data_IF_438407092665
#
_entry.id   IF_438407092665
#
_cell.length_a   1.000
_cell.length_b   1.000
_cell.length_c   1.000
_cell.angle_alpha   90.00
_cell.angle_beta   90.00
_cell.angle_gamma   90.00
#
_symmetry.space_group_name_H-M   'P 1'
#
loop_
_entity.id
_entity.type
_entity.pdbx_description
1 polymer ?
#
# COMPACT_ATOMS: atom_id res chain seq x y z
N UNK A 1 28.83 14.51 4.80
CA UNK A 1 28.74 13.26 5.73
C UNK A 1 28.41 13.42 7.03
N UNK A 2 27.11 12.83 7.55
CA UNK A 2 27.21 13.00 8.98
C UNK A 2 25.49 12.40 8.84
N UNK A 3 25.70 10.87 8.93
CA UNK A 3 23.87 10.25 9.16
C UNK A 3 24.10 10.14 10.33
N UNK A 4 23.20 11.03 11.05
CA UNK A 4 22.08 10.74 12.53
C UNK A 4 21.30 9.50 12.43
N UNK A 5 21.85 8.39 12.62
CA UNK A 5 20.60 7.56 13.03
C UNK A 5 20.28 8.13 14.42
N UNK A 6 19.01 8.55 14.21
CA UNK A 6 18.42 8.06 15.36
C UNK A 6 18.00 6.70 16.27
N UNK A 7 18.65 6.53 17.06
CA UNK A 7 18.62 5.11 17.98
C UNK A 7 17.64 5.41 19.17
N UNK A 8 16.12 5.51 19.39
CA UNK A 8 15.78 6.41 20.33
C UNK A 8 15.55 4.96 21.28
N UNK A 9 16.18 4.91 22.19
CA UNK A 9 16.39 3.72 23.54
C UNK A 9 15.05 3.80 24.25
N UNK A 10 14.10 2.99 24.52
CA UNK A 10 13.12 3.76 26.15
C UNK A 10 13.10 2.17 26.27
N UNK A 11 13.78 1.64 27.63
CA UNK A 11 13.91 0.54 28.10
C UNK A 11 13.01 0.83 29.60
N UNK A 12 12.10 -0.05 30.14
CA UNK A 12 12.62 -1.61 30.45
C UNK A 12 10.49 -1.85 30.53
N UNK A 13 10.52 -3.23 30.48
CA UNK A 13 10.76 -4.40 31.47
C UNK A 13 10.44 -5.77 30.59
N UNK A 14 10.86 -6.82 30.49
CA UNK A 14 10.64 -8.00 29.86
C UNK A 14 11.64 -8.29 28.25
N UNK A 15 12.63 -8.99 28.38
CA UNK A 15 13.50 -8.45 26.95
C UNK A 15 12.96 -9.31 25.76
N UNK A 16 12.42 -7.87 24.93
CA UNK A 16 12.40 -8.38 23.71
C UNK A 16 13.19 -7.24 23.02
N UNK A 17 13.38 -6.81 22.47
CA UNK A 17 14.12 -5.62 21.46
C UNK A 17 12.96 -5.25 20.23
N UNK A 18 11.67 -5.03 21.32
CA UNK A 18 10.44 -4.42 19.99
C UNK A 18 10.76 -3.11 19.93
N UNK A 19 11.54 -3.05 18.69
CA UNK A 19 11.65 -1.33 17.92
C UNK A 19 9.93 -1.15 18.05
N UNK A 20 9.91 0.65 18.30
CA UNK A 20 8.96 0.88 18.22
C UNK A 20 8.03 0.73 16.67
N UNK A 21 6.71 0.41 16.88
CA UNK A 21 6.24 -0.11 15.46
C UNK A 21 6.27 1.75 14.80
N UNK A 22 6.65 2.17 14.28
CA UNK A 22 6.21 3.05 13.04
C UNK A 22 5.00 3.42 13.10
N UNK A 23 3.74 3.12 13.44
CA UNK A 23 2.47 3.23 13.48
C UNK A 23 2.03 3.91 15.27
N UNK A 24 3.57 3.58 16.22
CA UNK A 24 3.26 4.28 17.62
C UNK A 24 4.25 5.99 17.33
N UNK A 25 4.60 6.52 16.23
CA UNK A 25 4.49 7.29 15.64
C UNK A 25 3.82 8.15 15.41
N UNK A 26 2.73 7.46 15.53
CA UNK A 26 1.78 8.22 15.99
C UNK A 26 0.21 8.53 14.94
N UNK A 27 -0.82 8.75 15.27
CA UNK A 27 -1.92 8.36 13.91
C UNK A 27 -2.47 10.05 14.00
N UNK A 28 -2.69 10.09 13.00
CA UNK A 28 -3.37 11.41 12.74
C UNK A 28 -5.16 12.04 13.16
N UNK A 29 -5.54 10.93 14.70
CA UNK A 29 -6.87 11.84 15.02
C UNK A 29 -6.46 12.72 15.81
N UNK A 30 -5.31 12.64 16.45
CA UNK A 30 -5.30 14.50 16.95
C UNK A 30 -3.82 14.88 16.20
N UNK A 31 -4.21 16.34 15.73
CA UNK A 31 -3.06 16.85 15.24
C UNK A 31 -2.17 17.93 16.42
N UNK A 32 -2.30 16.94 17.67
CA UNK A 32 -1.49 17.48 18.55
C UNK A 32 -0.90 16.43 19.76
N UNK A 33 -0.99 15.20 19.34
CA UNK A 33 -0.36 14.00 20.16
C UNK A 33 1.37 14.46 19.45
N UNK A 34 1.31 14.64 18.25
CA UNK A 34 2.98 15.38 17.85
C UNK A 34 2.98 17.04 17.67
N UNK A 35 3.14 17.03 18.78
CA UNK A 35 3.84 18.70 19.65
C UNK A 35 5.10 18.63 18.36
N UNK A 36 4.79 19.47 17.14
CA UNK A 36 5.96 20.20 16.36
C UNK A 36 6.55 18.97 15.08
N UNK A 37 6.12 17.96 14.69
CA UNK A 37 7.15 17.30 13.82
C UNK A 37 6.17 16.64 12.62
N UNK A 38 5.74 17.40 11.64
CA UNK A 38 4.77 16.81 10.38
C UNK A 38 5.47 16.46 9.60
N UNK A 39 5.79 15.21 8.84
CA UNK A 39 6.32 14.89 7.67
C UNK A 39 6.68 16.08 6.33
N UNK A 40 5.81 16.34 6.34
CA UNK A 40 5.97 17.51 5.27
C UNK A 40 5.88 19.07 6.01
N UNK A 41 6.93 19.45 6.85
CA UNK A 41 7.41 20.76 7.39
C UNK A 41 8.79 20.99 6.85
N UNK A 42 9.00 22.04 6.18
CA UNK A 42 9.87 21.85 5.39
C UNK A 42 11.24 21.95 5.80
N UNK A 43 11.55 22.33 7.14
CA UNK A 43 12.53 22.07 7.80
C UNK A 43 13.27 20.54 8.73
N UNK A 44 12.43 20.02 8.01
CA UNK A 44 12.97 18.42 8.59
C UNK A 44 13.26 17.08 8.21
N UNK A 45 14.64 17.05 7.32
CA UNK A 45 15.12 15.98 6.87
C UNK A 45 14.33 14.68 7.51
N UNK A 46 14.30 14.18 8.29
CA UNK A 46 13.70 13.44 9.30
C UNK A 46 13.13 12.09 8.65
N UNK A 47 12.26 12.16 7.69
CA UNK A 47 11.50 11.51 6.96
C UNK A 47 12.01 11.15 5.45
N UNK A 48 12.03 9.34 5.06
CA UNK A 48 11.92 9.24 3.56
C UNK A 48 10.76 9.42 3.39
N UNK A 49 10.10 10.43 2.61
CA UNK A 49 9.22 10.25 1.90
C UNK A 49 8.87 9.97 0.25
N UNK A 50 7.67 9.30 -0.04
CA UNK A 50 7.51 8.58 -0.78
C UNK A 50 6.42 8.53 -1.97
N UNK A 51 5.99 8.98 -2.67
CA UNK A 51 4.76 9.00 -3.54
C UNK A 51 4.07 7.16 -3.69
N UNK A 52 2.69 7.33 -3.09
CA UNK A 52 2.21 6.27 -3.02
C UNK A 52 2.07 5.39 -4.27
N UNK A 53 1.64 6.32 -5.35
CA UNK A 53 1.76 5.88 -6.95
C UNK A 53 3.07 4.88 -7.72
N UNK A 54 3.99 5.70 -6.74
CA UNK A 54 5.16 4.22 -7.77
C UNK A 54 5.76 3.47 -6.82
N UNK A 55 5.13 3.04 -5.84
CA UNK A 55 5.13 1.73 -4.60
C UNK A 55 4.09 0.47 -5.55
N UNK A 56 4.88 -0.70 -5.22
CA UNK A 56 3.85 -1.89 -5.68
C UNK A 56 3.66 -2.36 -3.94
N UNK A 57 2.01 -2.86 -4.20
CA UNK A 57 2.01 -3.59 -2.36
C UNK A 57 1.39 -4.90 -2.55
N UNK A 58 1.79 -5.55 -2.00
CA UNK A 58 1.04 -6.86 -1.62
C UNK A 58 0.35 -7.39 -0.47
N UNK A 59 -1.19 -7.98 -0.12
CA UNK A 59 -1.44 -8.05 0.85
C UNK A 59 -1.48 -9.31 0.95
N UNK A 60 -0.94 -9.71 2.47
CA UNK A 60 -0.97 -11.25 2.92
C UNK A 60 -1.65 -11.63 4.06
N UNK A 61 -2.57 -12.46 4.24
CA UNK A 61 -3.63 -13.06 5.41
C UNK A 61 -2.16 -13.29 6.10
N UNK A 62 -2.46 -13.19 7.68
CA UNK A 62 -2.00 -14.31 8.53
C UNK A 62 -3.02 -15.24 9.04
N UNK A 63 -2.00 -16.54 8.80
CA UNK A 63 -2.62 -17.73 9.13
C UNK A 63 -2.89 -18.25 10.28
N UNK A 64 -3.87 -18.75 10.56
CA UNK A 64 -3.62 -19.27 11.57
C UNK A 64 -2.14 -19.98 12.15
N UNK A 65 -2.23 -19.56 13.24
CA UNK A 65 -0.93 -20.04 14.17
C UNK A 65 0.93 -19.16 13.60
N UNK A 66 0.74 -18.26 12.84
CA UNK A 66 1.49 -16.87 12.26
C UNK A 66 1.60 -15.84 12.71
N UNK A 67 2.88 -15.41 13.10
CA UNK A 67 2.71 -13.86 13.37
C UNK A 67 2.63 -13.04 12.15
N UNK A 68 2.66 -11.26 12.79
CA UNK A 68 2.69 -10.65 11.79
C UNK A 68 4.21 -10.70 10.83
N UNK A 69 5.08 -11.19 11.47
CA UNK A 69 6.95 -10.63 10.64
C UNK A 69 6.45 -12.25 9.95
N UNK A 70 5.64 -13.50 9.89
CA UNK A 70 6.26 -14.01 9.22
C UNK A 70 4.75 -14.40 7.90
N UNK A 71 4.01 -13.02 7.94
CA UNK A 71 3.26 -13.08 7.15
C UNK A 71 4.27 -11.90 6.01
N UNK A 72 5.48 -11.71 6.38
CA UNK A 72 6.02 -9.96 5.81
C UNK A 72 6.73 -11.06 4.25
N UNK A 73 6.63 -10.65 3.35
CA UNK A 73 7.30 -10.76 2.33
C UNK A 73 8.68 -10.64 2.06
N UNK A 74 10.08 -11.35 3.17
CA UNK A 74 11.41 -11.13 2.38
C UNK A 74 12.17 -11.66 1.28
N UNK A 75 11.79 -12.15 0.29
CA UNK A 75 12.78 -12.17 -0.85
C UNK A 75 13.02 -11.03 -1.29
N UNK A 76 14.31 -11.48 -1.94
CA UNK A 76 14.92 -9.87 -2.94
C UNK A 76 15.18 -10.14 -4.14
N UNK A 77 15.07 -11.24 -4.82
CA UNK A 77 15.14 -11.96 -6.19
C UNK A 77 13.99 -12.37 -6.58
N UNK A 78 13.31 -12.04 -7.69
CA UNK A 78 12.14 -12.19 -8.30
C UNK A 78 12.58 -12.63 -9.82
N UNK A 79 12.00 -13.51 -9.98
CA UNK A 79 11.83 -14.46 -11.55
C UNK A 79 11.12 -14.67 -11.91
N UNK A 80 9.43 -14.12 -11.69
CA UNK A 80 8.30 -14.49 -12.16
C UNK A 80 8.23 -14.63 -13.65
N UNK A 81 8.05 -15.87 -14.13
CA UNK A 81 7.55 -16.24 -15.85
C UNK A 81 6.43 -15.72 -16.10
N UNK A 82 6.38 -15.24 -17.81
CA UNK A 82 5.09 -15.32 -18.16
C UNK A 82 3.82 -16.40 -17.42
N UNK A 83 4.67 -17.57 -17.65
CA UNK A 83 3.31 -18.78 -17.16
C UNK A 83 2.66 -18.87 -16.11
N UNK A 84 4.03 -18.89 -14.96
CA UNK A 84 3.20 -18.59 -13.74
C UNK A 84 2.34 -17.77 -13.31
N UNK A 85 3.16 -16.54 -13.96
CA UNK A 85 2.22 -15.35 -13.54
C UNK A 85 0.82 -15.57 -13.99
N UNK A 86 0.40 -16.15 -15.65
CA UNK A 86 -0.81 -16.39 -16.45
C UNK A 86 -1.39 -17.67 -15.30
N UNK A 87 -0.87 -19.13 -15.02
CA UNK A 87 -1.10 -19.46 -14.01
C UNK A 87 -1.83 -19.31 -13.12
N UNK A 88 -1.35 -18.15 -12.38
CA UNK A 88 -1.65 -17.80 -10.73
C UNK A 88 -3.10 -17.08 -11.13
N UNK A 89 -3.20 -15.88 -11.73
CA UNK A 89 -4.70 -15.36 -12.47
C UNK A 89 -5.38 -16.23 -12.35
N UNK A 90 -5.06 -17.63 -13.47
CA UNK A 90 -6.27 -18.40 -13.46
C UNK A 90 -6.57 -19.25 -12.78
N UNK A 91 -5.48 -19.64 -11.36
CA UNK A 91 -5.73 -20.23 -10.39
C UNK A 91 -6.16 -19.18 -9.47
N UNK A 92 -7.00 -18.36 -8.99
CA UNK A 92 -7.11 -17.80 -8.16
C UNK A 92 -6.97 -18.04 -6.61
N UNK A 93 -7.78 -19.40 -6.51
CA UNK A 93 -7.56 -20.22 -5.64
C UNK A 93 -6.58 -20.97 -4.77
N UNK A 94 -5.77 -20.64 -5.72
CA UNK A 94 -4.41 -21.14 -5.56
C UNK A 94 -4.36 -22.88 -4.93
N UNK A 95 -5.35 -23.35 -5.83
CA UNK A 95 -5.54 -25.30 -6.32
C UNK A 95 -4.23 -25.47 -6.60
N UNK A 96 -4.07 -26.43 -5.51
CA UNK A 96 -2.35 -26.85 -5.62
C UNK A 96 -1.15 -26.35 -4.74
N UNK A 97 -1.77 -25.07 -4.52
CA UNK A 97 -0.56 -24.24 -3.29
C UNK A 97 0.48 -24.06 -4.23
N UNK A 98 0.70 -23.80 -5.84
CA UNK A 98 1.64 -23.48 -6.65
C UNK A 98 1.68 -22.13 -7.19
N UNK A 99 0.41 -21.20 -6.57
CA UNK A 99 0.98 -19.68 -6.88
C UNK A 99 1.70 -19.16 -6.73
N UNK A 100 2.41 -18.38 -7.61
CA UNK A 100 3.39 -17.21 -7.40
C UNK A 100 2.84 -16.08 -6.40
N UNK A 101 4.01 -15.27 -6.19
CA UNK A 101 3.85 -13.86 -5.24
C UNK A 101 3.22 -13.02 -6.98
N UNK A 102 2.02 -12.23 -6.85
CA UNK A 102 1.17 -11.32 -7.46
C UNK A 102 1.45 -10.01 -7.14
N UNK A 103 1.72 -8.77 -7.66
CA UNK A 103 2.16 -7.40 -6.69
C UNK A 103 1.31 -6.74 -8.16
N UNK A 104 0.28 -5.52 -7.10
CA UNK A 104 -0.43 -4.48 -7.73
C UNK A 104 0.46 -3.24 -7.63
N UNK A 105 0.26 -2.56 -8.42
CA UNK A 105 0.57 -0.64 -8.35
C UNK A 105 -0.17 -0.06 -7.00
N UNK A 106 0.00 0.63 -5.77
CA UNK A 106 -0.62 0.68 -5.25
C UNK A 106 -1.61 2.36 -5.34
N UNK A 107 -2.52 1.79 -6.24
CA UNK A 107 -3.66 2.39 -6.83
C UNK A 107 -4.82 2.55 -6.05
N UNK A 108 -5.78 3.16 -6.30
CA UNK A 108 -7.46 3.17 -6.15
C UNK A 108 -7.79 1.88 -6.31
N UNK A 109 -7.44 1.40 -7.48
CA UNK A 109 -8.31 0.13 -7.97
C UNK A 109 -7.62 -1.14 -7.20
N UNK A 110 -6.19 -1.10 -6.62
CA UNK A 110 -5.93 -1.96 -6.06
C UNK A 110 -6.34 -1.64 -4.82
N UNK A 111 -6.53 -0.74 -3.92
CA UNK A 111 -7.06 -0.40 -2.69
C UNK A 111 -8.32 -0.71 -1.82
N UNK A 112 -8.94 -0.68 -3.52
CA UNK A 112 -10.49 -1.34 -3.60
C UNK A 112 -10.41 -2.96 -3.56
N UNK A 113 -9.74 -3.09 -4.68
CA UNK A 113 -9.18 -5.04 -4.51
C UNK A 113 -9.67 -5.61 -3.24
N UNK A 114 -8.18 -4.64 -2.39
CA UNK A 114 -7.90 -5.14 -1.20
C UNK A 114 -8.57 -5.10 0.33
N UNK A 115 -9.80 -4.31 -0.33
CA UNK A 115 -10.58 -3.82 1.40
C UNK A 115 -10.17 -2.81 1.66
N UNK A 116 -8.84 -2.57 1.44
CA UNK A 116 -8.66 -1.09 2.01
C UNK A 116 -9.67 0.03 1.77
N UNK A 117 -9.95 0.77 0.87
CA UNK A 117 -11.29 1.22 0.31
C UNK A 117 -12.15 0.62 -0.26
N UNK A 118 -13.51 1.14 -0.01
CA UNK A 118 -15.23 0.75 -0.30
C UNK A 118 -14.77 0.13 -2.01
N UNK A 119 -15.43 -1.03 -2.19
CA UNK A 119 -15.55 -1.65 -3.72
C UNK A 119 -16.54 -0.57 -4.53
N UNK A 120 -17.51 -0.11 -4.61
CA UNK A 120 -17.69 1.35 -4.34
C UNK A 120 -17.45 2.65 -4.21
N UNK A 121 -16.79 3.35 -4.90
CA UNK A 121 -16.63 4.90 -4.89
C UNK A 121 -16.79 5.63 -5.51
N UNK A 122 -17.65 6.62 -5.83
CA UNK A 122 -18.36 7.56 -6.66
C UNK A 122 -17.10 8.18 -7.78
N UNK A 123 -17.36 8.26 -8.87
CA UNK A 123 -16.33 7.92 -10.34
C UNK A 123 -15.59 7.48 -10.50
N UNK A 124 -15.52 6.33 -10.10
CA UNK A 124 -14.61 4.85 -10.33
C UNK A 124 -15.73 3.67 -10.46
N UNK A 125 -14.58 3.04 -11.71
CA UNK A 125 -15.35 1.92 -11.87
C UNK A 125 -15.43 0.75 -10.68
N UNK A 126 -16.40 0.30 -10.53
CA UNK A 126 -16.72 -0.51 -8.91
C UNK A 126 -15.91 -2.15 -9.46
N UNK A 127 -15.55 -2.65 -8.77
CA UNK A 127 -14.42 -3.79 -8.44
C UNK A 127 -14.89 -4.90 -7.81
N UNK A 128 -14.73 -6.14 -7.91
CA UNK A 128 -15.07 -7.68 -7.17
C UNK A 128 -13.87 -7.52 -6.10
N UNK A 129 -13.84 -7.17 -4.84
CA UNK A 129 -12.89 -7.09 -4.61
C UNK A 129 -12.57 -8.65 -3.60
N UNK A 130 -10.73 -8.34 -3.26
CA UNK A 130 -10.37 -10.47 -2.78
C UNK A 130 -11.10 -10.32 -1.50
N UNK A 131 -12.33 -11.47 -1.44
CA UNK A 131 -12.81 -11.90 -0.36
C UNK A 131 -11.52 -12.54 1.09
N UNK A 132 -10.78 -13.32 0.49
CA UNK A 132 -10.09 -13.82 0.99
C UNK A 132 -9.23 -12.89 2.07
N UNK A 133 -8.71 -11.35 1.70
CA UNK A 133 -8.39 -10.03 2.50
C UNK A 133 -9.40 -9.00 3.11
N UNK A 134 -10.92 -9.25 3.14
CA UNK A 134 -12.01 -8.80 3.86
C UNK A 134 -11.38 -8.08 5.35
N UNK A 135 -10.81 -9.15 5.86
CA UNK A 135 -10.34 -9.44 7.16
C UNK A 135 -9.18 -8.60 7.53
N UNK A 136 -9.03 -6.95 7.48
CA UNK A 136 -8.15 -6.05 7.61
C UNK A 136 -7.53 -6.27 8.49
N UNK A 137 -7.61 -7.05 9.54
CA UNK A 137 -6.95 -6.43 10.77
C UNK A 137 -5.78 -7.99 11.23
N UNK A 138 -6.34 -8.68 9.89
CA UNK A 138 -5.08 -9.69 9.78
C UNK A 138 -4.45 -9.47 8.47
N UNK A 139 -4.07 -8.80 7.78
CA UNK A 139 -3.87 -8.42 6.79
C UNK A 139 -2.51 -7.72 7.29
N UNK A 140 -1.06 -8.22 6.60
CA UNK A 140 0.21 -7.40 6.17
C UNK A 140 0.35 -6.95 5.09
N UNK A 141 -0.05 -6.06 4.68
CA UNK A 141 0.65 -5.12 3.42
C UNK A 141 2.37 -5.01 3.22
N UNK A 142 2.88 -5.56 2.52
CA UNK A 142 4.52 -5.58 2.01
C UNK A 142 4.52 -4.79 0.74
N UNK A 143 5.02 -3.50 1.17
CA UNK A 143 5.26 -2.10 -0.25
C UNK A 143 6.86 -2.99 -0.55
N UNK A 144 7.03 -2.16 -2.17
CA UNK A 144 7.96 -2.17 -2.52
C UNK A 144 8.05 -1.12 -2.75
N UNK A 145 9.14 -0.03 -2.58
CA UNK A 145 9.55 1.10 -2.56
C UNK A 145 9.38 1.29 -3.54
N UNK A 146 9.73 3.41 -4.01
CA UNK A 146 9.91 3.51 -5.60
C UNK A 146 11.80 3.57 -5.92
N UNK A 147 12.75 3.28 -4.71
CA UNK A 147 13.86 3.06 -5.00
C UNK A 147 14.30 1.33 -5.76
N UNK A 148 13.21 0.77 -5.53
CA UNK A 148 13.20 -0.84 -6.64
C UNK A 148 12.49 -1.34 -7.39
N UNK A 149 11.57 1.14 -8.08
CA UNK A 149 10.67 0.23 -9.12
C UNK A 149 11.98 0.02 -10.25
N UNK A 150 12.66 0.75 -10.66
CA UNK A 150 14.01 0.55 -11.51
C UNK A 150 14.92 0.01 -11.41
N UNK A 151 14.56 -1.01 -10.47
CA UNK A 151 15.74 -2.67 -10.49
C UNK A 151 14.74 -3.69 -10.75
N UNK A 152 13.32 -3.74 -10.92
CA UNK A 152 12.43 -4.14 -11.22
C UNK A 152 11.62 -4.11 -12.73
N UNK A 153 11.27 -5.31 -12.79
CA UNK A 153 10.72 -5.20 -14.86
C UNK A 153 9.39 -6.41 -14.18
N UNK A 154 8.13 -5.71 -14.33
CA UNK A 154 6.50 -5.88 -14.75
C UNK A 154 6.53 -7.17 -16.03
N UNK A 155 6.38 -8.39 -15.55
CA UNK A 155 6.28 -9.15 -16.63
C UNK A 155 5.19 -9.18 -17.12
N UNK A 156 4.90 -8.65 -18.75
CA UNK A 156 4.02 -8.57 -19.60
C UNK A 156 2.80 -10.01 -19.85
N UNK A 157 2.32 -10.49 -19.82
CA UNK A 157 1.40 -11.19 -20.46
C UNK A 157 0.84 -10.92 -21.92
N UNK A 158 1.29 -12.33 -22.76
CA UNK A 158 0.96 -12.25 -24.22
C UNK A 158 -0.47 -12.71 -24.26
N UNK A 159 -1.63 -12.16 -24.92
CA UNK A 159 -2.74 -12.82 -25.55
C UNK A 159 -2.54 -14.42 -25.58
N UNK A 160 -3.54 -15.64 -25.49
CA UNK A 160 -3.32 -16.50 -26.10
C UNK A 160 -4.48 -16.77 -27.21
N UNK A 161 -5.06 -15.73 -27.57
CA UNK A 161 -6.07 -15.73 -28.17
C UNK A 161 -7.30 -16.93 -27.57
N UNK A 162 -7.55 -17.24 -26.70
CA UNK A 162 -8.64 -18.64 -26.01
C UNK A 162 -9.21 -17.54 -25.05
N UNK A 163 -10.28 -17.16 -25.10
CA UNK A 163 -11.20 -15.98 -24.27
C UNK A 163 -11.19 -16.60 -23.12
N UNK A 164 -11.77 -17.92 -22.54
CA UNK A 164 -11.92 -17.92 -21.43
C UNK A 164 -10.67 -17.97 -20.51
N UNK A 165 -8.95 -17.83 -20.74
CA UNK A 165 -7.89 -17.64 -20.07
C UNK A 165 -7.55 -15.96 -20.46
N UNK A 166 -7.62 -16.07 -21.59
CA UNK A 166 -7.56 -14.23 -21.71
C UNK A 166 -8.52 -13.25 -20.58
N UNK A 167 -9.59 -13.78 -20.51
CA UNK A 167 -10.76 -12.89 -19.51
C UNK A 167 -10.39 -12.88 -18.43
N UNK A 168 -9.63 -13.71 -17.34
CA UNK A 168 -8.97 -13.14 -16.29
C UNK A 168 -7.73 -12.67 -16.31
N UNK A 169 -7.19 -12.50 -17.29
CA UNK A 169 -5.51 -11.89 -17.45
C UNK A 169 -6.34 -10.32 -17.84
N UNK A 170 -7.34 -10.12 -18.90
CA UNK A 170 -7.96 -8.73 -18.93
C UNK A 170 -8.18 -8.27 -17.61
N UNK A 171 -9.14 -8.95 -16.56
CA UNK A 171 -9.27 -8.39 -15.48
C UNK A 171 -8.14 -8.36 -14.37
N UNK A 172 -6.84 -9.12 -14.47
CA UNK A 172 -6.13 -8.84 -13.73
C UNK A 172 -5.41 -7.28 -14.09
N UNK A 173 -4.96 -7.59 -15.73
CA UNK A 173 -4.36 -6.54 -16.00
C UNK A 173 -5.48 -4.66 -15.28
N UNK A 174 -6.42 -4.86 -15.53
CA UNK A 174 -7.55 -3.69 -15.27
C UNK A 174 -7.18 -3.16 -14.09
N UNK A 175 -6.83 -3.99 -12.95
CA UNK A 175 -6.03 -3.34 -11.72
C UNK A 175 -4.43 -3.57 -11.78
N UNK A 176 -3.51 -3.81 -12.65
CA UNK A 176 -2.53 -4.07 -12.48
C UNK A 176 -1.95 -5.02 -12.18
N UNK A 177 -2.77 -6.27 -11.41
CA UNK A 177 -2.09 -7.32 -10.80
C UNK A 177 -0.77 -8.05 -12.19
N UNK A 178 0.17 -8.10 -11.70
CA UNK A 178 1.33 -8.45 -12.41
C UNK A 178 2.61 -9.52 -11.61
N UNK A 179 3.56 -10.29 -11.94
CA UNK A 179 4.84 -10.60 -11.73
C UNK A 179 6.09 -9.72 -11.77
N UNK A 180 6.79 -9.79 -11.11
CA UNK A 180 8.12 -8.89 -11.19
C UNK A 180 9.23 -9.70 -11.14
N UNK A 181 10.27 -9.01 -12.16
CA UNK A 181 11.68 -9.67 -12.57
C UNK A 181 12.57 -9.29 -11.79
N UNK A 182 13.78 -9.31 -11.29
CA UNK A 182 14.81 -8.26 -11.05
C UNK A 182 14.99 -8.65 -9.82
N UNK A 183 16.07 -8.03 -8.71
CA UNK A 183 16.60 -8.47 -7.36
C UNK A 183 16.77 -6.74 -6.85
N UNK A 184 15.98 -6.88 -5.46
CA UNK A 184 16.29 -5.81 -4.98
C UNK A 184 16.88 -5.36 -3.24
N UNK A 185 17.05 -4.80 -3.14
CA UNK A 185 17.80 -4.82 -1.21
C UNK A 185 16.64 -4.75 -0.18
N UNK A 186 17.00 -4.92 1.00
CA UNK A 186 16.32 -5.03 2.42
C UNK A 186 16.05 -3.39 2.28
N UNK A 187 16.60 -2.52 2.16
CA UNK A 187 15.60 -0.94 2.36
C UNK A 187 14.86 -0.92 1.31
N UNK A 188 14.65 -1.20 0.33
CA UNK A 188 13.59 -0.95 -0.97
C UNK A 188 12.19 -1.49 -0.09
N UNK A 189 12.28 -2.36 0.51
CA UNK A 189 10.67 -2.89 1.13
C UNK A 189 10.20 -1.64 2.49
N UNK A 190 9.06 -1.71 2.54
CA UNK A 190 8.74 -1.19 3.68
C UNK A 190 7.26 -2.11 3.96
N UNK A 191 6.78 -2.06 5.11
CA UNK A 191 5.55 -2.93 5.80
C UNK A 191 4.67 -2.24 6.41
N UNK A 192 3.43 -2.37 6.62
CA UNK A 192 2.35 -1.70 7.66
C UNK A 192 1.03 -2.64 7.76
N UNK A 193 0.10 -2.63 8.48
CA UNK A 193 -0.52 -3.30 8.49
C UNK A 193 -2.67 -3.12 7.51
N UNK A 194 -2.88 -4.03 7.42
CA UNK A 194 -4.26 -3.64 6.74
C UNK A 194 -4.99 -2.72 7.07
N UNK A 195 -5.21 -2.87 8.64
CA UNK A 195 -5.52 -1.89 9.52
C UNK A 195 -5.11 -0.45 9.43
N UNK A 196 -3.95 -0.23 9.85
CA UNK A 196 -3.01 0.88 9.17
C UNK A 196 -3.38 1.37 8.35
N UNK A 197 -3.67 0.66 7.40
CA UNK A 197 -3.65 1.04 5.64
C UNK A 197 -5.29 1.52 5.65
N UNK A 198 -5.81 0.79 5.64
CA UNK A 198 -7.32 1.28 5.93
C UNK A 198 -7.68 2.38 6.41
N UNK A 199 -7.16 2.52 7.80
CA UNK A 199 -7.66 3.50 8.47
C UNK A 199 -7.29 5.33 7.90
N UNK A 200 -6.05 5.02 7.65
CA UNK A 200 -5.66 6.02 6.75
C UNK A 200 -6.13 6.78 5.23
N UNK A 201 -6.76 5.51 4.48
CA UNK A 201 -7.60 5.72 3.74
C UNK A 201 -8.96 5.76 3.53
N UNK A 202 -9.66 5.58 4.86
CA UNK A 202 -10.83 6.23 5.36
C UNK A 202 -10.85 7.61 5.88
N UNK A 203 -9.75 8.01 6.91
CA UNK A 203 -9.57 9.21 6.86
C UNK A 203 -9.44 10.24 5.90
N UNK A 204 -8.70 9.95 4.73
CA UNK A 204 -8.56 10.35 3.37
C UNK A 204 -9.75 10.72 2.76
N UNK A 205 -11.00 9.67 2.72
CA UNK A 205 -12.14 9.43 2.09
C UNK A 205 -13.30 10.29 3.33
N UNK A 206 -13.19 10.48 4.48
CA UNK A 206 -13.97 11.48 5.21
C UNK A 206 -13.77 12.88 4.83
N UNK A 207 -12.66 13.28 5.34
CA UNK A 207 -11.81 14.45 4.85
C UNK A 207 -12.62 14.79 3.33
N UNK A 208 -12.37 14.17 2.15
CA UNK A 208 -12.58 14.36 0.92
C UNK A 208 -14.18 14.58 0.58
N UNK A 209 -14.72 13.86 1.67
CA UNK A 209 -16.71 13.94 1.43
C UNK A 209 -16.92 15.18 2.51
N UNK A 210 -16.09 15.53 3.37
CA UNK A 210 -16.25 16.55 3.97
C UNK A 210 -16.35 18.06 3.63
N UNK A 211 -14.78 17.93 3.32
CA UNK A 211 -14.57 19.21 2.07
C UNK A 211 -15.64 19.37 1.02
N UNK A 212 -16.10 18.21 0.78
CA UNK A 212 -16.64 18.54 -0.69
C UNK A 212 -18.68 19.30 -0.04
N UNK A 213 -18.93 18.43 1.02
CA UNK A 213 -20.22 19.01 1.68
C UNK A 213 -19.89 20.45 2.10
N UNK A 214 -19.02 20.90 2.51
CA UNK A 214 -18.55 22.25 2.89
C UNK A 214 -18.43 23.25 1.81
N UNK A 215 -17.84 22.48 0.05
CA UNK A 215 -17.51 23.22 -0.88
C UNK A 215 -16.26 23.95 -0.70
N UNK A 216 -15.13 22.91 0.16
CA UNK A 216 -14.15 23.73 -0.10
C UNK A 216 -13.01 22.33 -0.29
N UNK A 217 -11.47 23.07 -0.71
CA UNK A 217 -10.48 22.37 -0.85
C UNK A 217 -10.33 21.57 0.15
N UNK A 218 -10.39 19.83 0.26
CA UNK A 218 -9.66 19.08 1.16
C UNK A 218 -8.59 19.10 1.80
N UNK A 219 -8.32 19.02 3.12
CA UNK A 219 -6.33 19.50 3.83
C UNK A 219 -5.69 17.87 3.25
N UNK A 220 -5.64 17.91 2.23
CA UNK A 220 -4.61 16.97 1.67
C UNK A 220 -3.17 16.98 2.89
N UNK A 221 -2.75 18.02 3.39
CA UNK A 221 -1.45 17.95 3.93
C UNK A 221 -1.44 17.56 5.46
N UNK A 222 -2.35 18.03 5.96
CA UNK A 222 -2.43 16.84 7.10
C UNK A 222 -2.66 15.39 7.17
N UNK A 223 -3.98 15.00 6.41
CA UNK A 223 -4.48 13.83 6.24
C UNK A 223 -3.94 12.36 5.04
N UNK A 224 -3.08 13.16 4.25
CA UNK A 224 -3.13 12.42 3.19
C UNK A 224 -1.74 11.54 3.11
N UNK A 225 -1.27 10.83 4.24
CA UNK A 225 0.15 10.06 4.34
C UNK A 225 -0.47 8.63 4.93
N UNK A 226 0.68 7.85 5.00
CA UNK A 226 0.76 6.66 6.36
C UNK A 226 2.09 6.85 6.53
N UNK A 227 2.09 5.88 7.82
CA UNK A 227 3.63 5.54 8.04
C UNK A 227 4.19 3.88 7.83
N UNK A 228 5.05 3.34 7.53
CA UNK A 228 5.47 1.90 7.25
C UNK A 228 6.67 1.90 7.84
N UNK A 229 6.73 0.52 8.15
CA UNK A 229 8.55 -0.04 8.69
C UNK A 229 9.14 -0.65 7.42
N UNK A 230 10.34 0.28 7.02
CA UNK A 230 11.35 -0.35 6.63
C UNK A 230 11.66 -1.55 6.57
N UNK A 231 12.50 -2.53 6.23
CA UNK A 231 13.10 -3.93 6.55
C UNK A 231 14.18 -3.80 7.05
N UNK A 232 15.00 -2.74 7.04
CA UNK A 232 16.30 -2.07 7.84
C UNK A 232 15.65 -2.10 8.76
N UNK A 233 14.61 -1.43 9.55
CA UNK A 233 14.24 -0.80 10.84
C UNK A 233 14.03 0.61 10.72
N UNK A 234 14.06 1.33 9.60
CA UNK A 234 14.07 2.75 9.63
C UNK A 234 12.14 3.29 9.49
N UNK A 235 11.75 4.14 9.45
CA UNK A 235 10.32 4.23 8.76
C UNK A 235 10.50 5.14 7.68
N UNK A 236 9.23 4.97 6.98
CA UNK A 236 9.04 5.59 5.88
C UNK A 236 7.50 5.76 5.17
N UNK A 237 7.68 7.39 4.90
CA UNK A 237 6.19 8.24 4.74
C UNK A 237 5.48 8.13 3.13
N UNK A 238 4.36 6.94 2.98
CA UNK A 238 4.13 6.75 2.12
C UNK A 238 3.04 7.81 1.71
N UNK A 239 3.43 8.92 0.75
CA UNK A 239 2.31 10.32 0.33
C UNK A 239 1.57 9.68 -0.10
N UNK A 240 -0.03 10.07 -0.22
CA UNK A 240 -1.22 10.08 -0.96
C UNK A 240 -1.47 11.53 -1.30
N UNK A 241 -0.89 12.58 -1.02
CA UNK A 241 -0.86 14.03 -1.64
C UNK A 241 -1.63 13.69 -3.28
N UNK A 242 -0.16 13.03 -3.70
CA UNK A 242 -1.20 13.17 -5.48
C UNK A 242 -1.75 11.92 -5.82
N UNK A 243 -2.62 11.29 -4.87
CA UNK A 243 -3.23 10.17 -5.83
C UNK A 243 -4.41 10.63 -6.54
N UNK A 244 -3.58 11.27 -7.82
CA UNK A 244 -5.40 12.20 -8.63
C UNK A 244 -6.53 10.68 -8.95
N UNK A 245 -5.87 9.28 -9.01
CA UNK A 245 -6.51 8.18 -9.09
C UNK A 245 -8.04 8.13 -7.84
N UNK A 246 -7.56 8.53 -6.43
CA UNK A 246 -8.30 8.42 -5.52
C UNK A 246 -9.40 9.77 -5.30
N UNK A 247 -9.07 10.52 -5.88
CA UNK A 247 -10.10 11.90 -5.64
C UNK A 247 -11.31 11.41 -6.32
N UNK A 248 -12.10 11.99 -5.14
CA UNK A 248 -13.85 11.71 -5.65
C UNK A 248 -13.89 12.94 -6.90
N UNK A 249 -14.25 12.90 -7.78
CA UNK A 249 -14.38 14.08 -8.77
C UNK A 249 -15.91 14.25 -9.12
N UNK A 250 -16.45 14.96 -8.28
CA UNK A 250 -17.67 15.66 -7.94
C UNK A 250 -18.24 16.52 -9.34
N UNK A 251 -19.27 16.49 -9.66
CA UNK A 251 -19.13 16.91 -11.06
C UNK A 251 -19.22 18.56 -11.29
N UNK A 252 -19.00 19.08 -13.05
CA UNK A 252 -18.47 20.17 -13.16
C UNK A 252 -19.39 21.23 -12.71
N UNK A 253 -20.50 21.45 -12.20
CA UNK A 253 -21.32 22.47 -11.91
C UNK A 253 -21.57 23.01 -10.83
N UNK A 254 -20.44 23.80 -10.01
CA UNK A 254 -21.14 25.04 -9.36
C UNK A 254 -20.28 25.79 -9.75
N UNK A 255 -20.50 27.05 -10.29
CA UNK A 255 -19.98 28.44 -10.58
C UNK A 255 -20.34 29.25 -8.93
N UNK A 256 -18.73 29.91 -8.87
CA UNK A 256 -19.07 30.67 -7.39
C UNK A 256 -20.28 31.60 -8.09
N UNK A 257 -21.09 32.14 -7.07
CA UNK A 257 -21.31 33.41 -7.45
C UNK A 257 -20.03 35.03 -7.17
#
# INVERSE_FOLDING_TARGET
MRFHSITLIAAALFGAVTAIPCSELGWNEDADLFGYYHPFDTDQDLWDIVDANDCWARWQLIRPGQRRNDARVTKTVFEATENEVRSTINNYNNNGGTNIQLWLPMRTKSLQYSHMLPSYLQDHDPIDPQSSISDWSRVIVSIILPSARDKLTPVRLTKTGEHEKDANVDRAEDVGITGLTGTIAREDWAYTTGAELRLAMNTILEEQKDAYRARMPWDKHNFAYTFAEKANGDCVVIDFRNFAEFVVRLPPNFRLP
#
